data_IF_206041752890
#
_entry.id   IF_206041752890
#
_cell.length_a   1.000
_cell.length_b   1.000
_cell.length_c   1.000
_cell.angle_alpha   90.00
_cell.angle_beta   90.00
_cell.angle_gamma   90.00
#
_symmetry.space_group_name_H-M   'P 1'
#
loop_
_entity.id
_entity.type
_entity.pdbx_description
1 polymer ?
#
# COMPACT_ATOMS: atom_id res chain seq x y z
N UNK A 1 10.80 -3.29 -26.48
CA UNK A 1 11.86 -3.11 -27.25
C UNK A 1 11.96 -4.59 -28.56
N UNK A 2 11.92 -5.70 -27.77
CA UNK A 2 12.15 -7.51 -28.28
C UNK A 2 11.24 -7.56 -29.29
N UNK A 3 9.88 -6.61 -28.98
CA UNK A 3 8.62 -7.46 -29.50
C UNK A 3 8.45 -6.62 -30.96
N UNK A 4 9.11 -5.77 -31.56
CA UNK A 4 9.18 -5.09 -32.29
C UNK A 4 10.35 -5.44 -33.64
N UNK A 5 11.80 -5.87 -33.15
CA UNK A 5 12.87 -6.03 -33.54
C UNK A 5 13.67 -6.70 -32.71
N UNK A 6 14.85 -7.75 -33.30
CA UNK A 6 15.76 -8.40 -32.30
C UNK A 6 16.69 -7.47 -32.33
N UNK A 7 17.48 -7.84 -31.01
CA UNK A 7 17.95 -6.99 -29.88
C UNK A 7 19.61 -7.77 -29.75
N UNK A 8 20.47 -7.23 -29.66
CA UNK A 8 22.09 -7.27 -28.73
C UNK A 8 21.47 -7.28 -27.50
N UNK A 9 21.63 -8.46 -26.71
CA UNK A 9 22.15 -8.06 -25.33
C UNK A 9 22.99 -7.59 -24.51
N UNK A 10 24.29 -7.21 -24.88
CA UNK A 10 25.32 -6.31 -24.10
C UNK A 10 24.15 -4.73 -24.87
N UNK A 11 23.68 -4.40 -26.04
CA UNK A 11 23.60 -3.16 -26.11
C UNK A 11 22.15 -2.97 -25.62
N UNK A 12 21.48 -3.92 -25.55
CA UNK A 12 20.40 -3.87 -24.59
C UNK A 12 20.67 -3.38 -22.84
N UNK A 13 20.99 -4.54 -22.40
CA UNK A 13 21.97 -4.09 -21.08
C UNK A 13 22.67 -2.58 -21.49
N UNK A 14 23.49 -2.38 -21.96
CA UNK A 14 24.04 -1.09 -21.86
C UNK A 14 22.74 0.43 -21.83
N UNK A 15 21.91 -0.03 -22.83
CA UNK A 15 20.81 1.23 -22.74
C UNK A 15 19.86 1.02 -21.98
N UNK A 16 19.88 -0.06 -20.87
CA UNK A 16 18.79 -0.09 -19.43
C UNK A 16 19.38 0.92 -18.97
N UNK A 17 20.98 0.59 -18.39
CA UNK A 17 22.18 1.41 -17.49
C UNK A 17 22.11 2.81 -18.01
N UNK A 18 21.87 3.81 -18.88
CA UNK A 18 21.60 4.50 -19.31
C UNK A 18 20.51 5.23 -18.57
N UNK A 19 19.14 4.89 -17.42
CA UNK A 19 18.32 5.21 -16.64
C UNK A 19 18.41 5.55 -15.67
N UNK A 20 18.35 6.58 -15.14
CA UNK A 20 18.64 6.31 -13.53
C UNK A 20 18.35 5.85 -12.72
N UNK A 21 16.89 4.90 -12.55
CA UNK A 21 16.38 4.09 -11.82
C UNK A 21 17.37 2.73 -11.92
N UNK A 22 18.22 2.68 -12.87
CA UNK A 22 18.84 0.91 -13.50
C UNK A 22 20.32 1.46 -13.80
N UNK A 23 21.04 2.41 -13.71
CA UNK A 23 22.34 3.25 -13.71
C UNK A 23 23.55 2.15 -12.81
N UNK A 24 22.84 1.68 -11.72
CA UNK A 24 23.62 0.41 -10.77
C UNK A 24 23.47 -0.96 -11.47
N UNK A 25 22.66 -1.37 -12.07
CA UNK A 25 21.90 -2.28 -12.76
C UNK A 25 23.25 -3.51 -12.45
N UNK A 26 23.34 -4.50 -11.95
CA UNK A 26 24.40 -5.42 -12.28
C UNK A 26 23.91 -7.02 -13.18
N UNK A 27 24.77 -7.25 -14.12
CA UNK A 27 24.80 -7.85 -15.42
C UNK A 27 24.37 -9.17 -14.80
N UNK A 28 24.33 -9.68 -13.58
CA UNK A 28 23.13 -10.81 -13.33
C UNK A 28 22.48 -10.88 -12.97
N UNK A 29 21.63 -9.94 -12.26
CA UNK A 29 20.63 -9.33 -12.52
C UNK A 29 19.83 -9.38 -13.45
N UNK A 30 20.05 -8.72 -14.44
CA UNK A 30 19.49 -8.62 -16.03
C UNK A 30 19.51 -9.93 -16.72
N UNK A 31 20.66 -11.18 -16.41
CA UNK A 31 20.54 -12.08 -17.08
C UNK A 31 19.40 -13.12 -16.44
N UNK A 32 19.48 -12.72 -15.30
CA UNK A 32 17.98 -13.64 -14.58
C UNK A 32 16.69 -13.13 -15.04
N UNK A 33 16.43 -11.69 -15.15
CA UNK A 33 15.22 -11.28 -15.91
C UNK A 33 15.11 -12.12 -17.43
N UNK A 34 16.37 -11.55 -18.08
CA UNK A 34 15.90 -12.41 -19.35
C UNK A 34 15.53 -14.02 -19.31
N UNK A 35 16.49 -14.24 -18.89
CA UNK A 35 16.28 -16.45 -18.25
C UNK A 35 14.48 -16.32 -18.03
N UNK A 36 14.15 -15.52 -16.77
CA UNK A 36 12.60 -15.99 -16.24
C UNK A 36 11.88 -15.10 -17.52
N UNK A 37 12.25 -14.25 -18.66
CA UNK A 37 11.38 -13.89 -19.50
C UNK A 37 11.41 -15.52 -20.70
N UNK A 38 12.54 -16.27 -20.94
CA UNK A 38 12.72 -16.98 -21.90
C UNK A 38 12.12 -17.83 -21.62
N UNK A 39 11.97 -18.52 -20.55
CA UNK A 39 11.74 -20.12 -19.59
C UNK A 39 10.03 -19.70 -19.60
N UNK A 40 9.29 -18.38 -19.20
CA UNK A 40 8.23 -18.72 -18.47
C UNK A 40 8.60 -18.32 -16.79
N UNK A 41 7.24 -17.10 -16.63
CA UNK A 41 7.13 -17.24 -15.10
C UNK A 41 6.00 -17.23 -14.56
N UNK A 42 5.47 -17.45 -12.98
CA UNK A 42 4.13 -17.56 -12.54
C UNK A 42 3.72 -16.52 -11.61
N UNK A 43 2.79 -15.96 -11.93
CA UNK A 43 2.26 -15.16 -11.23
C UNK A 43 1.04 -15.31 -10.00
N UNK A 44 0.33 -14.94 -9.36
CA UNK A 44 -0.75 -14.88 -8.59
C UNK A 44 -1.92 -15.35 -9.67
N UNK A 45 -1.92 -14.50 -10.85
CA UNK A 45 -2.95 -15.17 -11.96
C UNK A 45 -2.72 -16.43 -12.53
N UNK A 46 -1.90 -17.34 -12.01
CA UNK A 46 -0.98 -18.36 -12.45
C UNK A 46 0.24 -18.40 -13.38
N UNK A 47 0.70 -19.84 -14.26
CA UNK A 47 1.80 -19.54 -15.19
C UNK A 47 1.44 -18.83 -16.66
N UNK A 48 2.53 -17.96 -16.63
CA UNK A 48 2.84 -17.64 -17.73
C UNK A 48 3.79 -18.04 -18.94
N UNK A 49 3.59 -17.98 -19.90
CA UNK A 49 4.34 -18.40 -20.96
C UNK A 49 5.32 -17.68 -20.94
N UNK A 50 6.99 -18.34 -21.52
CA UNK A 50 7.60 -17.56 -22.24
C UNK A 50 7.53 -15.92 -23.17
N UNK A 51 7.87 -15.26 -22.80
CA UNK A 51 8.02 -13.97 -23.57
C UNK A 51 8.79 -13.58 -24.86
N UNK A 52 9.81 -13.90 -24.65
CA UNK A 52 11.12 -14.16 -25.81
C UNK A 52 11.89 -14.86 -26.03
N UNK A 53 12.32 -15.23 -26.91
CA UNK A 53 13.35 -16.49 -26.86
C UNK A 53 14.81 -15.68 -27.10
N UNK A 54 15.49 -16.55 -25.86
CA UNK A 54 17.22 -15.75 -25.95
C UNK A 54 18.71 -16.72 -26.35
N UNK A 55 18.60 -16.50 -27.72
CA UNK A 55 20.18 -17.14 -27.90
C UNK A 55 21.36 -16.39 -27.19
N UNK A 56 21.55 -17.47 -26.39
CA UNK A 56 23.12 -17.43 -25.66
C UNK A 56 24.39 -17.43 -25.84
N UNK A 57 24.06 -18.14 -27.06
CA UNK A 57 24.96 -18.44 -27.74
C UNK A 57 26.20 -17.53 -28.94
N UNK A 58 24.85 -16.68 -29.91
CA UNK A 58 25.15 -15.23 -30.27
C UNK A 58 24.69 -13.80 -29.76
N UNK A 59 24.33 -13.91 -28.43
CA UNK A 59 23.72 -12.87 -27.65
C UNK A 59 22.53 -12.46 -28.17
N UNK A 60 21.82 -13.29 -28.81
CA UNK A 60 20.38 -11.98 -29.28
C UNK A 60 19.31 -12.51 -28.54
N UNK A 61 18.62 -11.16 -28.94
CA UNK A 61 16.76 -11.75 -27.44
C UNK A 61 16.17 -11.01 -29.43
N UNK A 62 14.79 -12.21 -28.95
CA UNK A 62 13.84 -11.57 -30.19
C UNK A 62 12.35 -12.15 -29.28
N UNK A 63 11.53 -11.36 -29.58
CA UNK A 63 10.05 -11.50 -28.71
C UNK A 63 9.38 -13.07 -29.42
N UNK A 64 8.81 -13.50 -28.75
CA UNK A 64 7.85 -14.35 -29.19
C UNK A 64 6.67 -14.54 -29.49
N UNK A 65 5.92 -15.29 -30.08
CA UNK A 65 4.28 -14.66 -30.56
C UNK A 65 3.52 -14.46 -29.38
N UNK A 66 3.25 -13.51 -29.75
CA UNK A 66 1.83 -12.77 -28.78
C UNK A 66 2.94 -11.92 -27.52
N UNK A 67 4.23 -11.98 -27.45
CA UNK A 67 4.69 -10.61 -26.73
C UNK A 67 4.52 -9.25 -27.05
N UNK A 68 4.28 -9.04 -28.42
CA UNK A 68 3.68 -7.37 -28.61
C UNK A 68 2.79 -6.82 -28.19
N UNK A 69 1.91 -8.16 -28.54
CA UNK A 69 0.21 -7.90 -27.47
C UNK A 69 -0.11 -8.05 -26.14
N UNK A 70 1.43 -8.32 -25.53
CA UNK A 70 1.40 -9.01 -23.87
C UNK A 70 1.31 -7.36 -23.77
N UNK A 71 2.62 -6.50 -24.42
CA UNK A 71 3.41 -5.48 -24.16
C UNK A 71 2.13 -4.68 -24.46
N UNK A 72 1.66 -4.48 -25.71
CA UNK A 72 0.93 -2.94 -25.85
C UNK A 72 -1.05 -2.90 -24.72
N UNK A 73 -0.97 -4.53 -24.10
CA UNK A 73 -2.35 -4.19 -23.28
C UNK A 73 -2.03 -4.49 -22.14
N UNK A 74 -0.18 -4.16 -21.97
CA UNK A 74 0.13 -3.73 -20.28
C UNK A 74 -0.48 -2.50 -20.49
N UNK A 75 -0.85 -1.95 -18.88
CA UNK A 75 -1.25 -0.66 -18.95
C UNK A 75 -0.38 0.22 -18.39
N UNK A 76 1.02 -0.57 -18.27
CA UNK A 76 2.17 0.49 -17.72
C UNK A 76 2.49 -0.16 -16.29
N UNK A 77 2.56 0.97 -15.92
CA UNK A 77 3.56 0.52 -14.33
C UNK A 77 3.07 0.95 -13.23
N UNK A 78 1.63 1.55 -13.50
CA UNK A 78 0.31 2.13 -12.45
C UNK A 78 -0.45 0.45 -12.17
N UNK A 79 -0.20 0.06 -10.64
CA UNK A 79 -0.97 -1.38 -10.26
C UNK A 79 -2.37 -1.07 -10.56
N UNK A 80 -2.97 -2.25 -11.23
CA UNK A 80 -4.70 -1.73 -10.81
C UNK A 80 -4.94 -2.62 -9.28
N UNK A 81 -5.21 -1.81 -8.04
CA UNK A 81 -5.72 -2.01 -7.19
C UNK A 81 -7.23 -1.81 -7.07
N UNK A 82 -7.64 -2.68 -6.59
CA UNK A 82 -9.03 -2.66 -6.26
C UNK A 82 -9.96 -2.78 -4.93
N UNK A 83 -11.18 -2.29 -5.18
CA UNK A 83 -11.75 -2.73 -3.51
C UNK A 83 -12.14 -4.35 -3.46
N UNK A 84 -12.64 -5.36 -2.51
CA UNK A 84 -13.42 -6.43 -2.85
C UNK A 84 -14.77 -6.11 -2.25
N UNK A 85 -15.46 -6.45 -2.75
CA UNK A 85 -17.14 -6.18 -2.48
C UNK A 85 -17.37 -7.67 -1.45
N UNK A 86 -17.92 -7.08 0.02
CA UNK A 86 -18.00 -8.14 1.06
C UNK A 86 -19.83 -8.32 0.57
N UNK A 87 -19.83 -9.91 0.40
CA UNK A 87 -20.77 -9.99 0.14
C UNK A 87 -21.79 -11.29 1.29
N UNK A 88 -22.74 -10.84 1.79
CA UNK A 88 -23.12 -11.94 2.94
C UNK A 88 -24.12 -12.67 2.16
N UNK A 89 -23.78 -14.26 2.97
CA UNK A 89 -24.76 -15.15 2.62
C UNK A 89 -25.53 -15.54 3.60
N UNK A 90 -26.03 -16.36 3.41
CA UNK A 90 -26.92 -16.58 1.85
C UNK A 90 -27.51 -15.68 0.64
N UNK A 91 -28.08 -14.60 1.64
CA UNK A 91 -28.56 -13.62 0.99
C UNK A 91 -28.21 -13.30 -0.41
N UNK A 92 -26.55 -12.91 -0.72
CA UNK A 92 -26.06 -12.48 -1.92
C UNK A 92 -25.90 -10.94 -1.86
N UNK A 93 -26.21 -10.26 -0.43
CA UNK A 93 -26.15 -8.80 -0.15
C UNK A 93 -24.80 -8.30 -0.05
N UNK A 94 -24.34 -6.92 -0.72
CA UNK A 94 -23.11 -6.20 -0.60
C UNK A 94 -23.63 -5.90 1.17
N UNK A 95 -22.41 -5.90 1.59
CA UNK A 95 -22.68 -5.16 2.83
C UNK A 95 -21.40 -3.89 3.79
N UNK A 96 -20.96 -4.03 2.16
CA UNK A 96 -19.32 -2.93 1.92
C UNK A 96 -18.55 -3.63 1.24
N UNK A 97 -17.57 -3.52 1.43
CA UNK A 97 -16.10 -3.15 1.18
C UNK A 97 -15.15 -3.30 1.55
N UNK A 98 -13.88 -4.05 1.46
CA UNK A 98 -12.44 -3.71 1.80
C UNK A 98 -11.63 -4.16 1.13
N UNK A 99 -9.99 -3.11 1.93
CA UNK A 99 -9.20 -3.12 0.08
C UNK A 99 -8.43 -4.62 -0.43
N UNK A 100 -8.28 -5.00 -1.22
CA UNK A 100 -7.80 -5.73 -1.68
C UNK A 100 -6.28 -6.74 -0.84
N UNK A 101 -5.71 -5.76 -1.04
CA UNK A 101 -4.48 -6.85 0.47
C UNK A 101 -5.18 -7.24 1.68
N UNK A 102 -6.26 -6.14 1.95
CA UNK A 102 -6.55 -7.00 3.72
C UNK A 102 -7.74 -8.42 2.80
N UNK A 103 -8.33 -8.35 1.70
CA UNK A 103 -9.45 -9.23 1.09
C UNK A 103 -8.40 -10.58 0.81
N UNK A 104 -7.00 -10.38 0.04
CA UNK A 104 -6.22 -11.35 -0.58
C UNK A 104 -5.45 -11.84 0.72
N UNK A 105 -5.10 -11.29 1.87
CA UNK A 105 -4.18 -11.80 3.19
C UNK A 105 -5.25 -12.77 3.75
N UNK A 106 -6.72 -12.90 3.40
CA UNK A 106 -7.68 -13.50 4.74
C UNK A 106 -7.84 -15.05 4.05
N UNK A 107 -8.15 -15.44 5.31
CA UNK A 107 -8.72 -16.98 4.89
C UNK A 107 -9.92 -17.35 5.59
N UNK A 108 -10.51 -18.24 4.86
CA UNK A 108 -12.09 -18.87 5.54
C UNK A 108 -12.01 -19.12 6.85
N UNK A 109 -12.80 -18.87 7.97
CA UNK A 109 -12.76 -18.43 9.37
C UNK A 109 -12.49 -17.29 9.49
N UNK A 110 -11.73 -16.23 9.09
CA UNK A 110 -11.17 -15.13 9.63
C UNK A 110 -12.26 -14.43 9.85
N UNK A 111 -12.05 -13.36 11.27
CA UNK A 111 -13.17 -12.59 11.89
C UNK A 111 -12.47 -10.79 11.56
N UNK A 112 -13.38 -10.18 10.86
CA UNK A 112 -13.55 -8.79 10.82
C UNK A 112 -14.81 -8.00 10.84
N UNK A 113 -13.62 -6.69 11.52
CA UNK A 113 -15.25 -5.78 11.69
C UNK A 113 -15.52 -5.06 10.25
N UNK A 114 -16.41 -4.74 10.14
CA UNK A 114 -17.40 -4.13 8.78
C UNK A 114 -18.29 -2.89 9.68
N UNK A 115 -18.41 -2.16 9.63
CA UNK A 115 -19.60 -1.19 10.29
C UNK A 115 -19.45 -1.27 11.55
N UNK A 116 -20.46 -1.58 11.82
CA UNK A 116 -20.96 -1.96 13.58
C UNK A 116 -20.99 -3.68 13.52
N UNK A 117 -20.82 -4.69 12.71
CA UNK A 117 -21.30 -5.77 12.30
C UNK A 117 -19.83 -6.28 12.32
N UNK A 118 -19.68 -7.70 12.89
CA UNK A 118 -18.48 -8.90 12.61
C UNK A 118 -18.59 -10.08 11.80
N UNK A 119 -18.27 -9.82 11.08
CA UNK A 119 -18.12 -10.78 9.10
C UNK A 119 -17.20 -12.17 10.08
N UNK A 120 -17.81 -13.31 9.58
CA UNK A 120 -16.65 -14.13 9.27
C UNK A 120 -16.58 -15.16 7.77
N UNK A 121 -15.13 -14.77 7.26
CA UNK A 121 -14.97 -14.77 5.77
C UNK A 121 -15.27 -16.64 5.54
N UNK A 122 -16.19 -16.90 4.99
CA UNK A 122 -16.37 -18.23 4.00
C UNK A 122 -15.49 -18.77 2.79
N UNK A 123 -14.96 -17.54 2.19
CA UNK A 123 -14.34 -17.77 1.05
C UNK A 123 -13.87 -16.61 0.42
N UNK A 124 -12.57 -16.16 -0.11
CA UNK A 124 -12.45 -15.24 -1.05
C UNK A 124 -12.11 -15.44 -2.59
N UNK A 125 -12.74 -15.07 -3.26
CA UNK A 125 -12.93 -14.87 -4.73
C UNK A 125 -12.29 -13.62 -5.38
N UNK A 126 -11.94 -13.59 -6.57
CA UNK A 126 -11.37 -12.83 -7.30
C UNK A 126 -12.40 -11.24 -7.05
N UNK A 127 -12.08 -10.32 -6.87
CA UNK A 127 -12.81 -9.05 -6.29
C UNK A 127 -14.43 -9.15 -5.17
N UNK A 128 -13.76 -10.61 -5.18
CA UNK A 128 -15.28 -10.62 -4.19
C UNK A 128 -14.97 -11.20 -2.35
N UNK A 129 -15.32 -10.79 -1.17
CA UNK A 129 -15.32 -11.66 0.07
C UNK A 129 -16.28 -12.32 0.20
N UNK A 130 -16.43 -13.39 0.34
CA UNK A 130 -18.16 -14.39 1.05
C UNK A 130 -18.24 -13.80 2.18
N UNK A 131 -19.24 -13.68 3.18
CA UNK A 131 -18.69 -13.65 4.68
C UNK A 131 -20.31 -13.72 4.83
N UNK A 132 -20.69 -15.08 6.36
CA UNK A 132 -21.72 -14.74 6.93
C UNK A 132 -21.20 -14.00 8.56
N UNK A 133 -22.25 -13.67 9.14
CA UNK A 133 -22.57 -12.98 10.56
C UNK A 133 -21.72 -13.97 11.84
N UNK A 134 -20.92 -13.48 11.72
CA UNK A 134 -20.10 -13.60 13.20
C UNK A 134 -20.63 -13.79 14.47
N UNK A 135 -21.46 -13.73 14.80
CA UNK A 135 -22.94 -13.74 16.30
C UNK A 135 -21.43 -13.39 17.20
N UNK A 136 -20.94 -12.50 17.12
CA UNK A 136 -20.09 -11.52 18.46
C UNK A 136 -18.81 -12.63 18.94
N UNK A 137 -18.44 -12.89 17.70
CA UNK A 137 -17.11 -13.79 17.96
C UNK A 137 -16.46 -12.05 17.71
N UNK A 138 -15.18 -12.23 18.57
CA UNK A 138 -14.46 -11.20 18.62
C UNK A 138 -13.76 -11.08 17.13
N UNK A 139 -13.59 -9.87 16.58
CA UNK A 139 -13.30 -8.99 15.50
C UNK A 139 -11.87 -8.58 15.10
N UNK A 140 -11.06 -8.96 14.23
CA UNK A 140 -9.80 -7.99 14.11
C UNK A 140 -10.40 -6.66 13.22
N UNK A 141 -9.59 -5.40 12.88
CA UNK A 141 -10.08 -4.60 12.26
C UNK A 141 -8.89 -4.92 10.64
N UNK A 142 -9.71 -4.97 10.00
CA UNK A 142 -9.23 -4.58 8.46
C UNK A 142 -8.40 -3.33 8.15
N UNK A 143 -7.56 -3.66 7.68
CA UNK A 143 -6.59 -2.80 7.30
C UNK A 143 -6.98 -2.08 5.78
N UNK A 144 -6.39 -0.57 5.45
CA UNK A 144 -6.07 -0.31 4.41
C UNK A 144 -4.65 0.24 4.12
N UNK A 145 -4.67 -0.04 3.16
CA UNK A 145 -3.51 0.48 2.54
C UNK A 145 -3.67 2.28 1.44
N UNK A 146 -3.43 3.11 2.17
CA UNK A 146 -3.74 4.44 0.96
C UNK A 146 -2.83 4.22 0.11
N UNK A 147 -2.73 5.33 -1.14
CA UNK A 147 -1.97 5.56 -1.55
C UNK A 147 -0.11 5.65 -1.49
N UNK A 148 0.73 4.59 -1.79
CA UNK A 148 2.26 5.09 -1.55
C UNK A 148 2.70 6.42 -2.00
N UNK A 149 4.14 6.66 -1.42
CA UNK A 149 4.40 6.81 -0.04
C UNK A 149 3.49 6.77 1.30
N UNK A 150 3.47 6.62 1.99
CA UNK A 150 2.90 7.26 3.18
C UNK A 150 3.56 7.69 4.03
N UNK A 151 2.94 8.45 5.36
CA UNK A 151 3.69 9.57 6.13
C UNK A 151 5.34 9.41 5.89
N UNK A 152 6.38 9.97 5.70
CA UNK A 152 7.61 10.69 5.67
C UNK A 152 8.04 10.29 7.16
N UNK A 153 9.40 10.34 7.29
CA UNK A 153 9.84 10.18 8.59
C UNK A 153 9.74 11.40 8.70
N UNK A 154 10.08 12.62 7.81
CA UNK A 154 10.57 13.97 8.55
C UNK A 154 9.07 14.60 8.69
N UNK A 155 7.57 14.00 7.95
CA UNK A 155 6.79 14.50 8.38
C UNK A 155 6.14 14.33 9.39
N UNK A 156 6.19 12.58 9.93
CA UNK A 156 6.26 12.07 10.94
C UNK A 156 7.05 12.70 12.32
N UNK A 157 8.36 13.27 12.43
CA UNK A 157 9.01 13.97 13.39
C UNK A 157 8.28 15.42 13.38
N UNK A 158 7.98 16.08 12.64
CA UNK A 158 7.47 17.44 12.51
C UNK A 158 5.86 17.78 13.28
N UNK A 159 5.17 16.22 13.18
CA UNK A 159 3.89 15.84 14.11
C UNK A 159 4.16 15.63 14.62
N UNK A 160 5.40 14.84 15.43
CA UNK A 160 5.70 14.40 17.06
C UNK A 160 6.08 15.92 17.56
N UNK A 161 6.84 16.31 17.34
CA UNK A 161 7.25 17.57 17.93
C UNK A 161 6.29 18.76 17.85
N UNK A 162 5.54 19.18 17.11
CA UNK A 162 4.16 19.87 17.36
C UNK A 162 2.94 19.32 18.74
N UNK A 163 2.85 18.17 18.17
CA UNK A 163 2.34 17.29 19.40
C UNK A 163 2.76 17.82 20.86
N UNK A 164 4.51 17.50 20.87
CA UNK A 164 5.17 17.89 22.02
C UNK A 164 4.99 19.26 22.65
N UNK A 165 5.13 20.10 21.53
CA UNK A 165 5.27 21.83 21.83
C UNK A 165 3.88 22.12 22.52
N UNK A 166 2.67 21.67 21.78
CA UNK A 166 1.94 21.84 22.55
C UNK A 166 1.09 21.24 23.90
N UNK A 167 1.61 19.89 23.78
CA UNK A 167 1.23 19.18 25.12
C UNK A 167 2.55 19.40 26.64
N UNK A 168 3.21 20.46 26.09
CA UNK A 168 4.16 21.01 26.91
C UNK A 168 3.31 22.69 27.81
N UNK A 169 2.48 23.04 26.70
CA UNK A 169 1.92 24.29 27.15
C UNK A 169 0.46 24.06 27.84
N UNK A 170 -0.26 22.47 27.67
CA UNK A 170 -1.39 22.26 27.67
C UNK A 170 -1.17 21.61 29.90
N UNK A 171 -1.66 22.78 30.47
CA UNK A 171 -1.46 22.00 31.89
C UNK A 171 -3.11 21.78 32.30
N UNK A 172 -3.26 20.84 33.80
CA UNK A 172 -4.79 20.65 33.87
C UNK A 172 -5.64 21.60 34.56
N UNK A 173 -4.94 23.07 34.77
CA UNK A 173 -5.21 23.99 35.08
C UNK A 173 -5.62 25.32 34.15
N UNK A 174 -4.85 25.22 33.36
CA UNK A 174 -4.78 26.14 32.17
C UNK A 174 -4.57 25.47 30.51
N UNK A 175 -5.68 25.24 29.70
CA UNK A 175 -5.47 24.73 28.58
C UNK A 175 -5.52 26.34 27.13
N UNK A 176 -6.00 27.34 27.87
CA UNK A 176 -6.05 28.90 27.34
C UNK A 176 -4.27 29.19 26.67
N UNK A 177 -3.45 28.81 27.76
CA UNK A 177 -1.97 29.04 26.71
C UNK A 177 -1.39 28.05 26.24
N UNK A 178 -1.98 26.99 25.53
CA UNK A 178 -1.61 26.46 24.84
C UNK A 178 -2.59 26.84 23.09
N UNK A 179 -3.86 27.20 24.12
CA UNK A 179 -4.24 27.57 22.44
C UNK A 179 -3.92 28.98 22.26
N UNK A 180 -3.45 30.04 22.58
CA UNK A 180 -2.88 31.14 22.45
C UNK A 180 -1.41 30.82 21.35
N UNK A 181 -0.73 30.05 21.97
CA UNK A 181 0.77 29.56 21.54
C UNK A 181 0.16 29.38 20.01
N UNK A 182 -1.20 28.34 20.17
CA UNK A 182 -0.84 27.80 18.30
C UNK A 182 -1.44 28.68 17.51
N UNK A 183 -2.09 29.82 18.09
CA UNK A 183 -2.61 31.24 17.35
C UNK A 183 -1.33 31.74 17.18
N UNK A 184 -0.07 32.29 17.93
CA UNK A 184 0.83 32.94 17.93
C UNK A 184 1.88 32.86 17.37
N UNK A 185 2.23 31.19 17.25
CA UNK A 185 3.05 30.61 17.00
C UNK A 185 2.78 29.74 15.56
N UNK A 186 1.88 29.39 15.77
CA UNK A 186 1.45 28.48 14.15
C UNK A 186 0.45 29.46 13.42
N UNK A 187 0.23 30.23 13.98
CA UNK A 187 -1.04 30.68 13.21
C UNK A 187 -2.06 30.76 12.65
N UNK A 188 -2.70 29.90 13.63
CA UNK A 188 -4.01 29.18 12.79
C UNK A 188 -5.06 29.74 14.13
N UNK A 189 -6.56 29.92 13.33
CA UNK A 189 -7.77 30.61 14.04
C UNK A 189 -8.12 29.87 15.35
N UNK A 190 -8.47 30.49 16.27
CA UNK A 190 -8.96 29.82 17.77
C UNK A 190 -9.85 29.07 17.78
N UNK A 191 -10.86 28.85 17.00
CA UNK A 191 -11.75 27.77 16.76
C UNK A 191 -10.83 26.76 16.52
N UNK A 192 -10.12 26.71 15.55
CA UNK A 192 -8.76 25.42 15.36
C UNK A 192 -8.08 25.26 16.48
N UNK A 193 -7.56 25.77 16.81
CA UNK A 193 -6.05 25.90 18.33
C UNK A 193 -7.22 25.53 19.29
N UNK A 194 -8.60 25.29 19.66
CA UNK A 194 -9.59 25.11 20.63
C UNK A 194 -9.51 23.74 20.09
N UNK A 195 -9.93 23.34 19.33
CA UNK A 195 -10.40 22.05 18.54
C UNK A 195 -8.64 21.02 18.78
N UNK A 196 -7.77 21.70 18.50
CA UNK A 196 -6.50 21.00 18.43
C UNK A 196 -6.34 20.42 20.31
N UNK A 197 -6.43 21.44 21.09
CA UNK A 197 -5.92 21.46 22.08
C UNK A 197 -6.97 20.47 23.43
N UNK A 198 -8.49 20.21 22.84
CA UNK A 198 -9.12 19.48 23.43
C UNK A 198 -9.16 18.02 22.97
N UNK A 199 -8.62 17.86 21.73
CA UNK A 199 -8.29 16.64 20.87
C UNK A 199 -6.93 15.88 21.69
N UNK A 200 -6.11 16.98 22.15
CA UNK A 200 -4.44 16.58 22.68
C UNK A 200 -4.42 16.40 24.24
N UNK A 201 -5.38 17.22 24.75
CA UNK A 201 -5.23 17.28 25.69
C UNK A 201 -6.16 15.76 26.43
N UNK A 202 -7.37 15.96 25.50
CA UNK A 202 -7.83 14.91 26.21
C UNK A 202 -7.23 13.09 25.85
N UNK A 203 -6.56 12.81 24.95
CA UNK A 203 -5.06 12.23 24.82
C UNK A 203 -4.52 12.26 25.81
N UNK A 204 -3.58 13.20 26.22
CA UNK A 204 -2.86 13.44 27.31
C UNK A 204 -3.57 13.01 28.94
N UNK A 205 -4.57 13.41 28.89
CA UNK A 205 -5.48 12.81 30.17
C UNK A 205 -6.00 11.41 30.07
N UNK A 206 -6.11 10.54 28.76
CA UNK A 206 -6.09 9.28 28.61
C UNK A 206 -5.03 8.16 28.97
N UNK A 207 -4.09 9.34 28.48
CA UNK A 207 -2.81 7.89 28.01
C UNK A 207 -1.72 8.30 29.19
N UNK A 208 -1.84 9.54 30.14
CA UNK A 208 -1.50 9.77 31.16
C UNK A 208 -0.10 10.81 30.89
N UNK A 209 0.60 10.82 29.34
CA UNK A 209 1.26 11.32 28.43
C UNK A 209 1.14 11.80 27.23
N UNK A 210 1.70 12.65 26.45
CA UNK A 210 1.63 13.32 25.79
C UNK A 210 2.75 12.02 24.43
N UNK A 211 2.12 11.54 23.76
CA UNK A 211 2.30 10.48 22.45
C UNK A 211 3.14 11.12 21.61
N UNK A 212 4.28 10.92 22.02
CA UNK A 212 5.62 11.63 20.50
C UNK A 212 6.48 10.24 19.87
N UNK A 213 7.61 10.85 19.48
CA UNK A 213 8.46 9.73 18.80
C UNK A 213 9.07 9.36 20.23
N UNK A 214 9.29 9.77 21.04
CA UNK A 214 9.97 9.83 22.29
C UNK A 214 9.40 9.16 23.44
N UNK A 215 7.91 9.35 23.13
CA UNK A 215 6.78 9.05 24.72
C UNK A 215 6.01 8.02 23.85
N UNK A 216 6.30 7.05 24.23
CA UNK A 216 4.99 5.90 23.42
C UNK A 216 3.80 5.61 24.32
#
# INVERSE_FOLDING_TARGET
>A
MAAVEELDEEELFARVRRTAPFAALERGRFDAILTMLGDGFSTRRGRRGALIHRDQVHGRIRGRRGASMTAIQNGGAIPDTADYDVIREPEGLRVGSVHEDFAVESMAGDIFQLGATAWRVLKVEPGRVRVEDAAGQPPTVPFWLGEAPGRSVELSAAVASLRGDVGAQITAADRGAATSWLMDQVGIEEAAAEQIVDYLGAAQDALGAMPTQETI
#
